data_IF_320580546281
#
_entry.id   IF_320580546281
#
_cell.length_a   1.000
_cell.length_b   1.000
_cell.length_c   1.000
_cell.angle_alpha   90.00
_cell.angle_beta   90.00
_cell.angle_gamma   90.00
#
_symmetry.space_group_name_H-M   'P 1'
#
loop_
_entity.id
_entity.type
_entity.pdbx_description
1 polymer ?
#
# COMPACT_ATOMS: atom_id res chain seq x y z
N UNK A 1 -10.14 -18.60 5.27
CA UNK A 1 -10.78 -18.20 5.21
C UNK A 1 -11.60 -17.85 5.23
N UNK A 2 -12.19 -17.41 5.84
CA UNK A 2 -12.86 -17.27 5.59
C UNK A 2 -13.28 -16.34 5.06
N UNK A 3 -13.50 -16.25 4.76
CA UNK A 3 -13.99 -15.87 3.91
C UNK A 3 -13.82 -15.98 3.02
N UNK A 4 -14.40 -16.28 2.95
CA UNK A 4 -14.30 -16.16 2.01
C UNK A 4 -15.47 -16.31 1.51
N UNK A 5 -16.99 -16.49 1.31
CA UNK A 5 -17.79 -16.17 0.63
C UNK A 5 -18.80 -14.72 0.60
N UNK A 6 -18.36 -14.34 1.68
CA UNK A 6 -18.89 -12.69 1.52
C UNK A 6 -17.38 -12.09 0.98
N UNK A 7 -16.42 -12.90 1.34
CA UNK A 7 -15.12 -12.36 0.58
C UNK A 7 -15.14 -12.17 -0.88
N UNK A 8 -16.23 -13.08 -1.79
CA UNK A 8 -16.70 -12.75 -2.96
C UNK A 8 -16.72 -11.52 -3.55
N UNK A 9 -17.25 -10.50 -3.30
CA UNK A 9 -17.80 -9.56 -3.64
C UNK A 9 -16.37 -7.96 -3.27
N UNK A 10 -15.96 -8.57 -2.05
CA UNK A 10 -14.80 -8.04 -1.29
C UNK A 10 -13.63 -8.03 -2.37
N UNK A 11 -13.57 -8.96 -2.82
CA UNK A 11 -12.04 -9.61 -3.50
C UNK A 11 -12.22 -8.90 -4.92
N UNK A 12 -13.59 -8.56 -6.01
CA UNK A 12 -13.74 -7.71 -6.84
C UNK A 12 -12.63 -6.28 -6.78
N UNK A 13 -13.11 -5.90 -5.84
CA UNK A 13 -12.61 -4.47 -5.39
C UNK A 13 -11.40 -3.80 -5.30
N UNK A 14 -10.94 -5.43 -4.82
CA UNK A 14 -9.23 -5.14 -3.92
C UNK A 14 -8.81 -5.37 -5.45
N UNK A 15 -7.30 -4.20 -4.94
CA UNK A 15 -6.29 -4.66 -6.23
C UNK A 15 -4.95 -4.87 -5.00
N UNK A 16 -5.06 -5.06 -3.76
CA UNK A 16 -3.67 -5.07 -3.18
C UNK A 16 -4.00 -6.40 -3.15
N UNK A 17 -2.76 -7.66 -3.64
CA UNK A 17 -2.92 -9.03 -3.54
C UNK A 17 -2.00 -9.58 -2.35
N UNK A 18 -1.24 -9.50 -1.49
CA UNK A 18 -0.66 -9.17 -0.98
C UNK A 18 0.35 -8.03 0.31
N UNK A 19 -0.08 -7.98 0.88
CA UNK A 19 1.14 -7.24 1.92
C UNK A 19 2.72 -8.20 2.19
N UNK A 20 3.73 -7.45 2.74
CA UNK A 20 5.16 -7.80 2.77
C UNK A 20 4.92 -8.00 4.03
N UNK A 21 4.55 -7.93 5.50
CA UNK A 21 4.50 -8.02 6.57
C UNK A 21 3.19 -7.49 7.20
N UNK A 22 2.96 -8.06 8.23
CA UNK A 22 1.73 -8.41 9.16
C UNK A 22 1.65 -6.79 9.95
N UNK A 23 2.23 -6.01 9.94
CA UNK A 23 2.64 -4.54 10.28
C UNK A 23 1.40 -3.67 9.42
N UNK A 24 2.08 -3.91 8.10
CA UNK A 24 0.90 -3.05 6.56
C UNK A 24 -0.28 -3.37 7.07
N UNK A 25 -0.33 -4.79 6.64
CA UNK A 25 -1.67 -5.58 6.99
C UNK A 25 -2.72 -4.99 7.90
N UNK A 26 -2.12 -5.17 9.08
CA UNK A 26 -3.02 -4.87 9.95
C UNK A 26 -3.35 -2.95 10.04
N UNK A 27 -2.65 -2.08 9.37
CA UNK A 27 -2.86 -0.88 9.35
C UNK A 27 -3.69 -0.69 8.42
N UNK A 28 -4.13 -1.54 6.84
CA UNK A 28 -4.92 -1.25 6.40
C UNK A 28 -6.52 -2.03 6.45
N UNK A 29 -6.17 -2.93 7.65
CA UNK A 29 -7.24 -3.20 8.22
C UNK A 29 -7.92 -2.37 9.25
N UNK A 30 -6.91 -1.06 9.68
CA UNK A 30 -7.62 -0.26 10.38
C UNK A 30 -7.22 -0.37 12.16
N UNK A 31 -6.16 -1.19 12.41
CA UNK A 31 -5.51 -1.28 13.51
C UNK A 31 -4.74 -1.00 13.76
N UNK A 32 -4.49 -0.25 15.08
CA UNK A 32 -3.47 0.50 15.93
C UNK A 32 -2.47 -0.36 15.94
N UNK A 33 -1.30 -0.13 15.53
CA UNK A 33 0.07 -0.68 15.78
C UNK A 33 1.34 0.37 16.56
N UNK A 34 1.84 -0.01 17.63
CA UNK A 34 2.74 0.50 18.47
C UNK A 34 3.83 1.24 17.13
N UNK A 35 4.49 0.14 16.62
CA UNK A 35 5.74 0.83 15.69
C UNK A 35 5.27 2.03 14.99
N UNK A 36 3.99 2.20 14.77
CA UNK A 36 4.38 4.01 14.32
C UNK A 36 3.12 4.73 15.08
N UNK A 37 3.49 6.47 15.46
CA UNK A 37 2.38 7.12 15.30
C UNK A 37 1.25 7.14 15.24
N UNK A 38 0.23 7.55 16.02
CA UNK A 38 -1.26 7.62 15.33
C UNK A 38 -1.53 8.28 14.03
N UNK A 39 -1.08 9.77 13.81
CA UNK A 39 -0.87 10.34 12.53
C UNK A 39 -0.30 9.67 11.39
N UNK A 40 0.61 9.25 11.28
CA UNK A 40 1.64 8.51 10.46
C UNK A 40 0.40 7.39 10.11
N UNK A 41 0.08 6.52 11.16
CA UNK A 41 -0.89 5.45 10.87
C UNK A 41 -2.49 5.80 9.81
N UNK A 42 -2.88 7.09 10.24
CA UNK A 42 -3.93 7.55 9.30
C UNK A 42 -3.33 7.64 8.23
N UNK A 43 -1.91 8.34 7.79
CA UNK A 43 -1.98 8.82 6.41
C UNK A 43 -1.23 7.31 5.84
N UNK A 44 -0.50 6.95 6.48
CA UNK A 44 -0.29 5.57 5.93
C UNK A 44 -1.90 4.79 5.32
N UNK A 45 -2.66 4.56 6.01
CA UNK A 45 -4.14 3.60 5.88
C UNK A 45 -4.71 4.45 4.72
N UNK A 46 -4.88 6.13 4.28
CA UNK A 46 -5.00 6.37 2.92
C UNK A 46 -4.40 6.23 1.79
N UNK A 47 -3.10 6.19 2.29
CA UNK A 47 -2.62 6.12 0.90
C UNK A 47 -2.61 4.11 0.99
N UNK A 48 -2.34 3.53 1.68
CA UNK A 48 -2.98 2.00 1.28
C UNK A 48 -3.81 1.84 0.76
N UNK A 49 -5.23 2.78 1.18
CA UNK A 49 -6.48 2.45 0.58
C UNK A 49 -6.39 3.08 -1.02
N UNK A 50 -5.32 4.35 -1.42
CA UNK A 50 -5.60 4.60 -2.55
C UNK A 50 -4.83 3.64 -3.50
N UNK A 51 -3.79 3.06 -3.17
CA UNK A 51 -3.51 1.87 -3.58
C UNK A 51 -4.43 0.70 -4.25
N UNK A 52 -5.20 0.35 -2.98
CA UNK A 52 -5.91 -0.39 -3.14
C UNK A 52 -6.83 -0.48 -4.35
N UNK A 53 -7.24 0.97 -4.54
CA UNK A 53 -8.38 1.37 -5.31
C UNK A 53 -7.84 1.68 -6.76
N UNK A 54 -6.36 1.81 -6.82
CA UNK A 54 -6.34 2.02 -8.38
C UNK A 54 -6.38 0.94 -9.35
N UNK A 55 -6.32 1.22 -10.27
CA UNK A 55 -6.60 0.33 -11.62
C UNK A 55 -5.53 0.32 -12.44
N UNK A 56 -4.75 1.58 -12.51
CA UNK A 56 -3.67 1.60 -13.66
C UNK A 56 -2.71 2.65 -12.55
N UNK A 57 -1.24 1.81 -12.40
CA UNK A 57 -0.38 2.46 -11.55
C UNK A 57 -0.33 4.21 -11.71
N UNK A 58 -0.05 4.30 -13.49
CA UNK A 58 -0.62 5.87 -13.17
C UNK A 58 -1.63 6.93 -12.86
N UNK A 59 -2.80 5.95 -11.92
CA UNK A 59 -3.88 6.63 -10.86
C UNK A 59 -2.91 6.87 -9.82
N UNK A 60 -2.11 6.68 -9.11
CA UNK A 60 -1.10 7.05 -7.89
C UNK A 60 -0.24 8.06 -8.15
N UNK A 61 -0.36 8.69 -9.63
CA UNK A 61 0.38 10.16 -9.71
C UNK A 61 0.12 11.76 -9.28
N UNK A 62 -1.65 11.14 -8.88
CA UNK A 62 -2.37 12.21 -8.11
C UNK A 62 -3.01 11.74 -6.70
N UNK A 63 -2.84 12.20 -6.17
CA UNK A 63 -2.37 14.07 -5.88
C UNK A 63 -0.95 13.60 -5.87
N UNK A 64 -0.08 15.27 -6.65
CA UNK A 64 1.43 15.04 -7.04
C UNK A 64 2.40 14.66 -5.38
N UNK A 65 1.49 15.23 -4.21
CA UNK A 65 2.62 14.82 -3.56
C UNK A 65 2.67 13.42 -3.00
N UNK A 66 2.10 13.00 -3.64
CA UNK A 66 2.40 10.84 -3.67
C UNK A 66 3.37 10.80 -4.03
N UNK A 67 4.33 11.34 -5.02
CA UNK A 67 5.44 11.22 -5.20
C UNK A 67 5.97 9.77 -5.98
N UNK A 68 5.05 9.12 -6.86
CA UNK A 68 4.85 8.14 -6.98
C UNK A 68 6.63 7.57 -7.95
N UNK A 69 7.14 6.70 -7.19
CA UNK A 69 8.70 6.65 -8.48
C UNK A 69 9.05 5.29 -8.18
N UNK A 70 9.31 4.56 -9.60
CA UNK A 70 9.81 3.18 -9.29
C UNK A 70 11.89 3.54 -9.12
N UNK A 71 11.66 2.14 -8.26
CA UNK A 71 12.76 2.43 -7.61
C UNK A 71 13.71 1.92 -7.80
N UNK A 72 14.79 1.56 -7.89
CA UNK A 72 16.00 0.93 -7.79
C UNK A 72 16.89 0.40 -6.77
N UNK A 73 17.91 -1.06 -7.23
CA UNK A 73 18.54 -1.10 -6.54
C UNK A 73 18.28 -2.57 -5.54
N UNK A 74 17.96 -2.90 -4.64
CA UNK A 74 17.38 -3.95 -4.09
C UNK A 74 16.14 -3.90 -4.13
N UNK A 75 15.57 -2.85 -4.57
CA UNK A 75 13.89 -2.76 -5.00
C UNK A 75 13.39 -2.71 -6.11
N UNK A 76 14.37 -2.93 -7.21
CA UNK A 76 14.11 -2.68 -8.48
C UNK A 76 13.08 -2.80 -9.21
N UNK A 77 12.21 -3.63 -8.45
CA UNK A 77 11.17 -4.05 -9.13
C UNK A 77 9.74 -3.29 -8.27
N UNK A 78 10.08 -2.32 -7.44
CA UNK A 78 9.11 -1.98 -7.14
C UNK A 78 9.06 -0.45 -7.14
N UNK A 79 7.94 0.26 -7.15
CA UNK A 79 7.49 1.50 -7.03
C UNK A 79 6.98 1.89 -5.52
N UNK A 80 7.23 2.91 -5.14
CA UNK A 80 6.97 3.56 -4.03
C UNK A 80 5.91 5.11 -4.13
N UNK A 81 5.08 5.19 -3.05
CA UNK A 81 4.63 6.60 -2.71
C UNK A 81 4.68 6.73 -1.62
N UNK A 82 4.35 8.42 -1.46
CA UNK A 82 4.83 8.92 -0.06
C UNK A 82 3.77 9.10 0.69
N UNK A 83 4.18 8.84 2.32
CA UNK A 83 3.04 9.12 3.39
C UNK A 83 3.61 10.13 3.81
N UNK A 84 4.74 10.22 4.36
CA UNK A 84 4.97 11.73 4.89
C UNK A 84 6.79 11.80 4.92
N UNK A 85 7.58 12.64 5.16
CA UNK A 85 8.86 13.04 4.52
C UNK A 85 9.97 11.77 5.23
N UNK A 86 9.56 11.01 6.14
CA UNK A 86 10.07 9.48 6.39
C UNK A 86 9.14 8.45 6.17
N UNK A 87 8.23 7.85 5.85
CA UNK A 87 7.38 6.80 5.68
C UNK A 87 6.92 6.79 4.38
N UNK A 88 7.14 5.34 3.51
CA UNK A 88 6.51 5.61 2.26
C UNK A 88 5.49 4.49 1.94
N UNK A 89 4.98 3.58 0.89
CA UNK A 89 4.47 2.46 1.04
C UNK A 89 5.28 1.90 -0.63
N UNK A 90 5.52 0.85 -0.07
CA UNK A 90 6.47 0.13 -1.44
C UNK A 90 5.70 -1.18 -2.01
N UNK A 91 5.71 -1.25 -3.19
CA UNK A 91 4.69 -2.31 -3.55
C UNK A 91 5.17 -2.62 -4.92
N UNK A 92 4.97 -3.88 -5.59
CA UNK A 92 5.20 -4.34 -7.02
C UNK A 92 3.72 -3.94 -7.49
N UNK A 93 3.84 -4.07 -8.66
CA UNK A 93 2.83 -3.78 -9.41
C UNK A 93 2.79 -4.42 -10.93
N UNK A 94 1.55 -5.63 -10.81
CA UNK A 94 1.59 -6.56 -12.01
C UNK A 94 0.63 -6.96 -12.25
N UNK A 95 0.23 -6.65 -13.61
CA UNK A 95 -1.44 -6.94 -14.01
C UNK A 95 -2.20 -6.18 -13.81
N UNK A 96 -2.02 -5.37 -12.98
CA UNK A 96 -3.26 -4.16 -12.76
C UNK A 96 -3.34 -4.08 -11.13
N UNK A 97 -2.37 -5.11 -10.65
CA UNK A 97 -2.60 -5.27 -9.02
C UNK A 97 -0.99 -5.35 -8.53
N UNK A 98 -1.41 -4.59 -6.60
CA UNK A 98 -0.20 -4.08 -6.33
C UNK A 98 0.03 -5.68 -5.30
N UNK A 99 1.42 -6.21 -5.11
CA UNK A 99 1.65 -7.25 -4.76
C UNK A 99 2.68 -6.43 -3.57
N UNK A 100 2.93 -7.23 -2.55
CA UNK A 100 4.20 -7.32 -1.45
C UNK A 100 3.66 -5.60 -0.65
N UNK A 101 2.93 -5.09 -0.32
CA UNK A 101 2.57 -4.14 -0.41
C UNK A 101 3.28 -4.16 1.27
N UNK A 102 4.11 -2.73 1.38
CA UNK A 102 4.86 -2.66 2.79
C UNK A 102 4.49 -0.93 3.22
N UNK A 103 4.79 -0.68 4.75
CA UNK A 103 4.85 1.01 4.68
C UNK A 103 6.21 0.68 5.59
N UNK A 104 6.93 1.55 5.16
CA UNK A 104 8.53 1.42 5.44
C UNK A 104 9.32 2.64 5.34
N UNK A 105 10.55 3.31 6.19
CA UNK A 105 10.85 3.74 6.53
C UNK A 105 11.94 3.53 5.12
N UNK A 106 11.72 3.93 4.39
CA UNK A 106 12.41 3.91 3.22
C UNK A 106 13.31 5.25 2.54
N UNK A 107 14.71 5.10 2.84
CA UNK A 107 15.60 6.38 2.41
C UNK A 107 16.73 6.06 1.74
#
# INVERSE_FOLDING_TARGET
MALYITNVIHYYTTMIRSFADKLTAAVFDGHRVKALPPQVQDAARRKLKAIDAAKAIDDLRIPPGNRLEKLAGDRKRQWSIRINDQWRACFRWENGDAHDVQVTDYH
#
